data_IF_456965369339
#
_entry.id   IF_456965369339
#
_cell.length_a   1.000
_cell.length_b   1.000
_cell.length_c   1.000
_cell.angle_alpha   90.00
_cell.angle_beta   90.00
_cell.angle_gamma   90.00
#
_symmetry.space_group_name_H-M   'P 1'
#
loop_
_entity.id
_entity.type
_entity.pdbx_description
1 polymer ?
#
# COMPACT_ATOMS: atom_id res chain seq x y z
N UNK A 1 -42.06 -13.76 -36.76
CA UNK A 1 -41.05 -14.76 -36.48
C UNK A 1 -40.26 -14.55 -34.96
N UNK A 2 -40.48 -15.86 -34.16
CA UNK A 2 -40.06 -15.71 -33.25
C UNK A 2 -38.84 -15.41 -32.76
N UNK A 3 -37.90 -14.38 -32.28
CA UNK A 3 -36.21 -13.95 -32.50
C UNK A 3 -36.02 -15.27 -31.52
N UNK A 4 -34.81 -15.93 -31.83
CA UNK A 4 -34.60 -17.08 -31.19
C UNK A 4 -33.48 -16.66 -29.76
N UNK A 5 -33.82 -16.92 -28.73
CA UNK A 5 -32.78 -16.52 -27.81
C UNK A 5 -32.00 -17.32 -27.75
N UNK A 6 -30.84 -16.84 -27.10
CA UNK A 6 -29.72 -17.58 -26.83
C UNK A 6 -29.05 -17.52 -25.52
N UNK A 7 -29.54 -18.37 -25.18
CA UNK A 7 -29.06 -18.11 -22.94
C UNK A 7 -27.54 -17.82 -23.29
N UNK A 8 -26.85 -16.32 -22.61
CA UNK A 8 -25.75 -16.03 -22.53
C UNK A 8 -25.81 -15.51 -21.13
N UNK A 9 -24.72 -15.70 -20.48
CA UNK A 9 -24.23 -15.11 -19.37
C UNK A 9 -23.42 -13.13 -19.59
N UNK A 10 -23.88 -12.21 -19.69
CA UNK A 10 -23.59 -11.07 -19.94
C UNK A 10 -23.36 -10.35 -18.49
N UNK A 11 -22.11 -9.61 -18.48
CA UNK A 11 -21.75 -8.97 -17.66
C UNK A 11 -21.74 -7.66 -18.57
N UNK A 12 -23.03 -7.13 -18.09
CA UNK A 12 -24.00 -5.70 -18.20
C UNK A 12 -22.75 -4.58 -17.12
N UNK A 13 -22.19 -3.73 -18.84
CA UNK A 13 -21.32 -2.77 -17.90
C UNK A 13 -22.09 -1.57 -18.42
N UNK A 14 -22.48 -0.73 -17.09
CA UNK A 14 -22.63 0.58 -17.13
C UNK A 14 -22.53 1.44 -17.67
N UNK A 15 -22.89 2.06 -18.75
CA UNK A 15 -22.38 3.53 -19.40
C UNK A 15 -22.71 4.77 -19.44
N UNK A 16 -23.71 4.96 -18.27
CA UNK A 16 -24.12 5.91 -18.04
C UNK A 16 -22.64 6.90 -17.24
N UNK A 17 -21.86 6.48 -16.48
CA UNK A 17 -20.67 7.55 -16.15
C UNK A 17 -19.57 7.31 -17.04
N UNK A 18 -19.43 8.76 -17.41
CA UNK A 18 -18.42 9.30 -18.42
C UNK A 18 -16.71 9.10 -17.95
N UNK A 19 -15.87 8.77 -18.94
CA UNK A 19 -14.76 8.72 -18.91
C UNK A 19 -14.44 9.81 -17.74
N UNK A 20 -13.23 9.71 -16.53
CA UNK A 20 -12.82 10.57 -15.97
C UNK A 20 -11.45 10.92 -16.43
N UNK A 21 -11.19 12.39 -16.75
CA UNK A 21 -10.69 13.02 -17.50
C UNK A 21 -9.33 13.12 -16.97
N UNK A 22 -9.00 12.97 -15.80
CA UNK A 22 -8.17 13.10 -14.61
C UNK A 22 -8.20 12.32 -13.37
N UNK A 23 -8.30 10.67 -13.96
CA UNK A 23 -8.13 9.48 -13.43
C UNK A 23 -7.13 9.27 -12.21
N UNK A 24 -7.90 9.10 -11.18
CA UNK A 24 -7.88 9.03 -9.97
C UNK A 24 -7.20 7.66 -9.35
N UNK A 25 -6.51 7.10 -8.81
CA UNK A 25 -5.56 5.31 -8.59
C UNK A 25 -6.66 5.16 -7.62
N UNK A 26 -7.15 5.59 -6.33
CA UNK A 26 -8.07 4.66 -5.22
C UNK A 26 -9.78 5.18 -5.75
N UNK A 27 -9.81 5.22 -7.17
CA UNK A 27 -11.01 5.27 -7.81
C UNK A 27 -12.52 6.00 -7.06
N UNK A 28 -13.52 5.68 -6.51
CA UNK A 28 -14.49 5.97 -6.01
C UNK A 28 -14.48 6.77 -4.55
N UNK A 29 -13.08 6.17 -3.88
CA UNK A 29 -12.72 6.24 -2.54
C UNK A 29 -12.21 8.01 -2.58
N UNK A 30 -11.80 7.97 -4.08
CA UNK A 30 -10.89 9.28 -3.97
C UNK A 30 -12.14 10.33 -4.89
N UNK A 31 -13.04 9.84 -4.96
CA UNK A 31 -14.21 10.83 -5.73
C UNK A 31 -14.27 10.38 -6.80
N UNK A 32 -13.60 9.61 -7.22
CA UNK A 32 -13.65 8.90 -8.94
C UNK A 32 -13.97 8.11 -9.47
N UNK A 33 -15.49 8.48 -9.75
CA UNK A 33 -17.02 7.63 -10.30
C UNK A 33 -16.64 6.85 -11.04
N UNK A 34 -15.90 6.81 -12.08
CA UNK A 34 -15.28 5.97 -13.17
C UNK A 34 -14.24 4.90 -12.70
N UNK A 35 -13.57 5.03 -12.12
CA UNK A 35 -12.90 3.77 -11.51
C UNK A 35 -13.42 2.97 -10.81
N UNK A 36 -12.44 1.80 -10.38
CA UNK A 36 -13.15 0.57 -9.34
C UNK A 36 -14.42 0.90 -8.35
N UNK A 37 -14.79 0.18 -7.84
CA UNK A 37 -15.64 -1.06 -8.50
C UNK A 37 -16.33 -1.10 -10.23
N UNK A 38 -16.76 -0.04 -9.98
CA UNK A 38 -17.53 0.21 -11.60
C UNK A 38 -16.79 0.54 -12.59
N UNK A 39 -15.12 0.89 -12.33
CA UNK A 39 -14.87 1.44 -13.24
C UNK A 39 -13.79 0.18 -14.62
N UNK A 40 -13.32 0.71 -15.66
CA UNK A 40 -12.82 -0.13 -16.83
C UNK A 40 -11.61 -0.17 -17.11
N UNK A 41 -11.18 0.64 -16.14
CA UNK A 41 -9.42 0.90 -16.13
C UNK A 41 -8.42 0.39 -15.34
N UNK A 42 -7.10 0.07 -15.48
CA UNK A 42 -6.41 -1.04 -15.62
C UNK A 42 -5.35 -0.24 -14.59
N UNK A 43 -5.43 0.89 -14.48
CA UNK A 43 -4.71 1.93 -13.31
C UNK A 43 -5.62 2.06 -12.23
N UNK A 44 -6.58 1.49 -11.72
CA UNK A 44 -7.02 1.83 -10.33
C UNK A 44 -6.49 0.99 -9.87
N UNK A 45 -6.13 1.28 -8.04
CA UNK A 45 -5.67 0.36 -7.27
C UNK A 45 -6.22 -0.30 -6.45
N UNK A 46 -6.74 -1.51 -6.77
CA UNK A 46 -7.33 -2.58 -6.76
C UNK A 46 -7.38 -3.08 -5.50
N UNK A 47 -5.88 -3.18 -5.11
CA UNK A 47 -5.46 -3.66 -3.55
C UNK A 47 -5.89 -2.70 -2.71
N UNK A 48 -4.99 -0.90 -2.81
CA UNK A 48 -5.18 -0.46 -1.59
C UNK A 48 -7.25 -0.03 -1.42
N UNK A 49 -7.51 0.54 -2.56
CA UNK A 49 -9.01 0.16 -2.37
C UNK A 49 -10.29 -0.61 -2.10
N UNK A 50 -9.48 -2.32 -1.98
CA UNK A 50 -10.15 -2.73 -0.91
C UNK A 50 -10.00 -2.98 0.23
N UNK A 51 -8.41 -2.62 0.12
CA UNK A 51 -7.97 -2.82 1.89
C UNK A 51 -8.89 -1.77 2.75
N UNK A 52 -8.75 -0.57 2.21
CA UNK A 52 -9.88 0.36 2.53
C UNK A 52 -11.17 0.45 2.91
N UNK A 53 -11.50 -0.20 1.70
CA UNK A 53 -12.89 -0.92 1.57
C UNK A 53 -13.52 -1.26 2.80
N UNK A 54 -12.68 -2.73 2.68
CA UNK A 54 -12.53 -3.65 4.01
C UNK A 54 -12.58 -3.16 5.40
N UNK A 55 -11.65 -2.33 5.53
CA UNK A 55 -11.13 -1.52 6.90
C UNK A 55 -12.30 -0.24 7.12
N UNK A 56 -13.38 -0.34 6.44
CA UNK A 56 -14.48 0.45 6.34
C UNK A 56 -14.95 1.94 5.78
N UNK A 57 -13.64 2.19 5.09
CA UNK A 57 -13.68 3.43 3.98
C UNK A 57 -14.54 3.67 3.20
N UNK A 58 -15.39 2.17 2.33
CA UNK A 58 -16.41 2.46 1.91
C UNK A 58 -18.04 3.11 2.89
N UNK A 59 -18.07 2.31 3.81
CA UNK A 59 -19.01 2.93 4.40
C UNK A 59 -18.96 4.73 4.94
N UNK A 60 -17.82 4.79 5.79
CA UNK A 60 -17.70 6.17 6.02
C UNK A 60 -17.15 7.00 5.01
N UNK A 61 -17.23 6.91 4.10
CA UNK A 61 -16.85 7.91 2.75
C UNK A 61 -15.15 8.19 3.24
N UNK A 62 -14.31 8.07 3.84
CA UNK A 62 -12.87 8.52 5.17
C UNK A 62 -12.14 7.26 4.71
N UNK A 63 -11.13 7.36 3.93
CA UNK A 63 -9.90 6.68 4.34
C UNK A 63 -9.27 6.63 5.59
N UNK A 64 -8.91 5.53 5.57
CA UNK A 64 -8.27 4.49 7.17
C UNK A 64 -7.14 5.37 7.36
N UNK A 65 -6.65 6.38 8.39
CA UNK A 65 -5.27 7.05 8.20
C UNK A 65 -3.83 5.58 8.34
N UNK A 66 -4.72 4.92 8.74
CA UNK A 66 -3.23 3.60 9.32
C UNK A 66 -2.77 2.93 7.87
N UNK A 67 -3.98 3.29 7.16
CA UNK A 67 -3.86 2.70 5.45
C UNK A 67 -3.44 3.50 4.60
N UNK A 68 -2.96 4.37 4.92
CA UNK A 68 -2.98 5.70 3.85
C UNK A 68 -1.59 5.83 2.87
N UNK A 69 -0.93 4.82 3.56
CA UNK A 69 0.45 4.78 2.47
C UNK A 69 0.80 3.22 2.05
N UNK A 70 -0.97 2.07 1.77
CA UNK A 70 -1.37 1.73 0.87
C UNK A 70 -0.13 0.46 0.85
N UNK A 71 -0.55 0.01 -0.28
CA UNK A 71 0.61 -1.41 -0.52
C UNK A 71 1.91 -1.29 -1.06
N UNK A 72 2.59 0.03 -1.19
CA UNK A 72 3.35 1.26 -2.03
C UNK A 72 4.12 0.41 -3.30
N UNK A 73 2.94 0.03 -3.91
CA UNK A 73 3.08 -0.21 -5.07
C UNK A 73 2.18 0.64 -6.01
N UNK A 74 2.44 1.94 -6.19
CA UNK A 74 1.81 3.28 -6.81
C UNK A 74 1.21 3.15 -8.43
N UNK A 75 2.85 2.48 -9.19
CA UNK A 75 2.81 2.88 -10.38
C UNK A 75 3.76 1.13 -10.60
N UNK A 76 3.12 0.72 -12.47
CA UNK A 76 3.84 -0.25 -13.36
C UNK A 76 5.01 -0.07 -13.28
N UNK A 77 6.10 -0.63 -13.35
CA UNK A 77 7.67 -0.27 -13.89
C UNK A 77 7.53 -0.04 -15.63
N UNK A 78 6.81 -0.16 -16.35
CA UNK A 78 6.34 0.16 -17.56
C UNK A 78 5.12 0.77 -17.75
N UNK A 79 4.97 2.79 -18.19
CA UNK A 79 3.83 2.18 -18.55
C UNK A 79 2.77 2.00 -19.19
N UNK A 80 1.57 1.80 -19.59
CA UNK A 80 0.62 1.83 -20.49
C UNK A 80 0.90 1.73 -21.19
N UNK A 81 0.46 1.14 -22.28
CA UNK A 81 0.45 1.92 -23.97
C UNK A 81 -0.38 2.49 -24.47
N UNK A 82 -0.16 3.51 -25.06
CA UNK A 82 -1.86 4.46 -26.02
C UNK A 82 -2.33 3.54 -26.72
N UNK A 83 -2.22 2.88 -27.37
CA UNK A 83 -2.52 1.72 -28.34
C UNK A 83 -2.99 0.28 -27.83
N UNK A 84 -4.11 -0.43 -28.19
CA UNK A 84 -4.18 -1.63 -28.11
C UNK A 84 -2.93 -2.58 -28.54
N UNK A 85 -2.63 -3.79 -28.07
CA UNK A 85 -2.94 -4.14 -26.46
C UNK A 85 -1.81 -2.87 -25.32
N UNK A 86 -2.84 -2.52 -24.70
CA UNK A 86 -2.23 -1.58 -23.29
C UNK A 86 -1.36 -1.86 -22.47
N UNK A 87 -1.37 -2.98 -22.36
CA UNK A 87 -0.62 -3.73 -21.71
C UNK A 87 0.90 -4.03 -21.74
N UNK A 88 1.95 -3.54 -20.73
CA UNK A 88 3.59 -3.60 -21.53
C UNK A 88 3.58 -5.21 -21.43
N UNK A 89 4.64 -5.54 -22.47
CA UNK A 89 5.65 -6.93 -22.73
C UNK A 89 6.15 -7.78 -21.50
N UNK A 90 5.73 -8.93 -21.61
CA UNK A 90 5.84 -9.31 -19.95
C UNK A 90 7.64 -9.52 -19.71
N UNK A 91 8.09 -9.51 -18.77
CA UNK A 91 9.74 -9.36 -18.10
C UNK A 91 10.01 -10.74 -18.73
N UNK A 92 11.27 -10.62 -19.32
CA UNK A 92 12.30 -11.82 -19.73
C UNK A 92 13.31 -11.47 -18.88
N UNK A 93 13.51 -10.54 -17.49
CA UNK A 93 14.65 -10.36 -16.92
C UNK A 93 13.72 -11.04 -15.32
N UNK A 94 14.41 -11.84 -14.51
CA UNK A 94 14.45 -11.88 -12.98
C UNK A 94 13.68 -10.76 -12.30
N UNK A 95 12.54 -10.66 -11.53
CA UNK A 95 11.96 -9.39 -10.93
C UNK A 95 13.27 -8.50 -10.03
N UNK A 96 13.89 -9.52 -9.95
CA UNK A 96 15.04 -8.24 -8.70
C UNK A 96 16.08 -7.57 -9.56
N UNK A 97 15.59 -7.35 -10.97
CA UNK A 97 16.61 -6.99 -12.29
C UNK A 97 16.03 -6.16 -12.87
N UNK A 98 14.72 -5.68 -12.93
CA UNK A 98 13.89 -5.26 -13.44
C UNK A 98 13.80 -3.53 -13.59
N UNK A 99 13.19 -2.75 -14.73
CA UNK A 99 13.34 -1.07 -14.47
C UNK A 99 12.96 -1.10 -12.61
N UNK A 100 13.64 0.16 -12.03
CA UNK A 100 13.01 -0.21 -10.60
C UNK A 100 13.53 -0.93 -9.23
N UNK A 101 14.60 -1.96 -9.81
CA UNK A 101 15.12 -2.98 -8.76
C UNK A 101 16.30 -1.62 -8.06
N UNK A 102 16.71 -0.91 -8.61
CA UNK A 102 17.56 0.23 -8.07
C UNK A 102 16.96 0.86 -6.64
N UNK A 103 15.98 1.39 -6.43
CA UNK A 103 14.49 1.81 -5.73
C UNK A 103 14.75 0.83 -4.31
N UNK A 104 14.29 -0.38 -5.28
CA UNK A 104 13.82 -1.21 -4.01
C UNK A 104 14.86 -1.60 -3.23
N UNK A 105 15.92 -2.32 -3.54
CA UNK A 105 17.26 -2.64 -2.73
C UNK A 105 17.80 -1.59 -1.74
N UNK A 106 17.16 -0.19 -1.92
CA UNK A 106 17.82 0.59 -1.24
C UNK A 106 16.85 0.70 -0.04
N UNK A 107 15.53 0.45 -0.31
CA UNK A 107 14.84 0.78 0.80
C UNK A 107 14.87 -0.54 1.89
N UNK A 108 15.15 -1.82 1.35
CA UNK A 108 15.23 -2.50 2.48
C UNK A 108 16.51 -2.85 2.84
N UNK A 109 17.45 -1.73 2.20
CA UNK A 109 18.39 -1.93 2.93
C UNK A 109 18.95 -1.00 4.16
N UNK A 110 17.83 -0.01 4.30
CA UNK A 110 17.94 0.60 5.57
C UNK A 110 17.43 0.15 6.62
N UNK A 111 16.91 -0.59 6.76
CA UNK A 111 16.70 -1.49 8.36
C UNK A 111 16.85 -2.36 8.70
N UNK A 112 18.20 -2.91 8.10
CA UNK A 112 18.73 -3.59 9.23
C UNK A 112 19.72 -3.62 9.74
N UNK A 113 20.32 -1.82 9.65
CA UNK A 113 21.56 -1.18 9.88
C UNK A 113 21.33 -0.63 11.28
N UNK A 114 20.29 0.40 11.46
CA UNK A 114 20.43 0.81 12.78
C UNK A 114 19.99 -0.09 13.78
N UNK A 115 19.45 -1.54 13.71
CA UNK A 115 19.13 -2.31 14.79
C UNK A 115 20.83 -3.02 15.39
N UNK A 116 21.31 -3.31 14.35
CA UNK A 116 22.58 -3.82 14.65
C UNK A 116 23.78 -2.86 14.87
N UNK A 117 23.15 -1.55 15.52
CA UNK A 117 24.66 -0.67 15.59
C UNK A 117 24.42 0.12 16.86
N UNK A 118 23.23 -0.60 17.43
CA UNK A 118 22.49 0.04 18.96
C UNK A 118 22.87 -1.29 20.28
N UNK A 119 23.70 -2.59 19.78
CA UNK A 119 23.83 -3.44 20.52
C UNK A 119 25.35 -3.71 20.77
N UNK A 120 26.17 -2.43 21.11
CA UNK A 120 27.40 -2.52 22.01
C UNK A 120 27.42 -1.56 22.83
N UNK A 121 26.97 -1.73 24.15
CA UNK A 121 27.95 -0.39 25.08
C UNK A 121 27.68 -1.71 26.06
N UNK A 122 29.11 -1.86 26.93
CA UNK A 122 29.06 -2.98 28.11
C UNK A 122 29.07 -1.53 28.80
N UNK A 123 28.53 -1.99 29.71
CA UNK A 123 29.28 -1.77 31.90
C UNK A 123 29.06 -0.51 32.22
N UNK A 124 27.51 -0.24 32.97
CA UNK A 124 28.21 0.15 33.85
C UNK A 124 26.57 0.40 35.05
N UNK A 125 26.90 0.09 36.49
CA UNK A 125 25.96 -0.45 37.05
C UNK A 125 25.82 0.63 37.90
N UNK A 126 24.21 1.24 38.78
CA UNK A 126 24.25 1.68 39.82
C UNK A 126 24.25 3.19 40.04
N UNK A 127 23.00 3.85 39.98
CA UNK A 127 22.85 5.16 41.28
C UNK A 127 21.54 5.21 41.32
N UNK A 128 20.86 4.54 42.77
CA UNK A 128 19.80 5.02 43.05
C UNK A 128 20.18 5.02 44.39
N UNK A 129 20.32 6.87 44.98
CA UNK A 129 20.44 7.73 45.90
C UNK A 129 19.44 8.07 46.46
N UNK A 130 18.50 7.62 47.22
CA UNK A 130 19.33 7.18 48.47
C UNK A 130 18.59 7.61 49.89
N UNK A 131 17.21 8.07 50.11
CA UNK A 131 16.48 8.81 51.34
C UNK A 131 16.05 7.64 51.87
N UNK A 132 16.42 7.30 52.81
CA UNK A 132 16.41 6.38 53.84
C UNK A 132 17.27 6.35 55.32
N UNK A 133 16.98 7.44 56.27
CA UNK A 133 17.10 6.88 57.46
C UNK A 133 17.87 5.98 57.93
N UNK A 134 19.18 6.55 58.79
CA UNK A 134 19.15 6.36 60.81
C UNK A 134 19.33 5.18 61.20
N UNK A 135 20.60 5.26 61.88
CA UNK A 135 21.11 4.54 63.20
C UNK A 135 21.81 2.79 62.89
N UNK A 136 22.53 2.75 63.54
CA UNK A 136 23.26 3.06 64.93
C UNK A 136 25.27 2.45 64.86
N UNK A 137 26.08 3.24 65.68
CA UNK A 137 27.45 2.31 65.70
C UNK A 137 28.41 2.88 66.00
N UNK A 138 28.84 3.11 67.35
CA UNK A 138 29.83 3.48 67.83
C UNK A 138 31.26 2.29 67.81
N UNK A 139 32.35 2.44 67.34
CA UNK A 139 33.35 3.24 67.83
C UNK A 139 34.12 2.57 69.00
N UNK A 140 34.89 1.39 69.06
CA UNK A 140 35.54 0.68 69.89
C UNK A 140 36.20 -0.46 69.87
#
# INVERSE_FOLDING_TARGET
PLRKIVPAEELRLNMAVPPTAKPQRLGVLAGDLAGFPNGRRLADDVIDISLQAVEGAAQTGVLVPALADGDKVDTNEVPFGTSFPYVALPHTKNVNRGPGAAGRNAEQSSTENTAASRAMEPTHAAALAGAGALLLGVGG
#
